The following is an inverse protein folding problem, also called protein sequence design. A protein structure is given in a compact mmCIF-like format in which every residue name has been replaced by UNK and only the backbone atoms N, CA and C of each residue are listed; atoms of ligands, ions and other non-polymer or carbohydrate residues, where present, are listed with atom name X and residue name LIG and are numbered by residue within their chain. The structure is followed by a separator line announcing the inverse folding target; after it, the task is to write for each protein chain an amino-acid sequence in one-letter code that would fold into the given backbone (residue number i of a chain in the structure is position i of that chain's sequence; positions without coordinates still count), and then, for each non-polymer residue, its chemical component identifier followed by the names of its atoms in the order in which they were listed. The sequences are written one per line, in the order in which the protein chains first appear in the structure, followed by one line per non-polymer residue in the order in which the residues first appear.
data_IF_861256771932
#
_entry.id   IF_861256771932
#
_cell.length_a   1.000
_cell.length_b   1.000
_cell.length_c   1.000
_cell.angle_alpha   90.00
_cell.angle_beta   90.00
_cell.angle_gamma   90.00
#
_symmetry.space_group_name_H-M   'P 1'
#
loop_
_entity.id
_entity.type
_entity.pdbx_description
1 polymer ?
#
# COMPACT_ATOMS: atom_id res chain seq x y z
N UNK A 1 -15.93 -5.45 -8.83
CA UNK A 1 -17.08 -4.03 -9.09
C UNK A 1 -18.42 -4.59 -8.76
N UNK A 2 -18.77 -3.75 -7.57
CA UNK A 2 -20.39 -3.82 -7.16
C UNK A 2 -21.29 -3.24 -8.20
N UNK A 3 -21.06 -2.56 -8.96
CA UNK A 3 -21.93 -1.65 -9.96
C UNK A 3 -21.66 -2.41 -11.30
N UNK A 4 -22.67 -2.09 -12.21
CA UNK A 4 -22.76 -2.50 -13.50
C UNK A 4 -21.92 -1.46 -13.93
N UNK A 5 -21.02 -1.49 -14.09
CA UNK A 5 -20.15 -0.39 -14.82
C UNK A 5 -19.67 -0.89 -15.91
N UNK A 6 -19.15 0.05 -16.96
CA UNK A 6 -19.38 -0.16 -18.54
C UNK A 6 -17.61 -0.81 -18.33
N UNK A 7 -16.59 -0.04 -17.74
CA UNK A 7 -15.28 -0.99 -17.49
C UNK A 7 -14.55 -1.00 -15.85
N UNK A 8 -13.48 -0.85 -15.45
CA UNK A 8 -12.87 -0.40 -14.35
C UNK A 8 -11.17 -0.41 -14.71
N UNK A 9 -10.70 0.73 -13.92
CA UNK A 9 -9.66 1.01 -14.49
C UNK A 9 -8.66 0.97 -13.20
N UNK A 10 -7.49 -0.48 -12.87
CA UNK A 10 -7.34 0.35 -11.38
C UNK A 10 -6.08 -0.91 -11.63
N UNK A 11 -5.29 -0.71 -10.02
CA UNK A 11 -5.04 -2.35 -9.92
C UNK A 11 -5.47 -3.77 -9.43
N UNK A 12 -4.90 -4.51 -9.69
CA UNK A 12 -5.33 -5.36 -9.05
C UNK A 12 -4.86 -5.26 -7.18
N UNK A 13 -5.29 -4.87 -6.50
CA UNK A 13 -5.53 -4.40 -5.04
C UNK A 13 -4.78 -6.33 -4.37
N UNK A 14 -4.96 -7.17 -4.78
CA UNK A 14 -4.56 -8.42 -4.19
C UNK A 14 -3.53 -8.66 -4.24
N UNK A 15 -3.10 -8.36 -5.65
CA UNK A 15 -2.12 -8.96 -6.25
C UNK A 15 -0.79 -7.51 -5.71
N UNK A 16 -1.42 -6.63 -5.40
CA UNK A 16 -0.80 -4.92 -4.95
C UNK A 16 0.03 -5.77 -3.14
N UNK A 17 -1.31 -6.57 -2.72
CA UNK A 17 -1.21 -6.83 -1.10
C UNK A 17 0.18 -8.04 -0.80
N UNK A 18 -0.51 -8.67 -1.81
CA UNK A 18 1.00 -10.21 -2.06
C UNK A 18 2.44 -9.54 -2.83
N UNK A 19 2.75 -7.93 -3.13
CA UNK A 19 3.51 -7.72 -3.52
C UNK A 19 4.51 -7.07 -2.63
N UNK A 20 3.67 -6.51 -2.13
CA UNK A 20 4.00 -5.86 -0.46
C UNK A 20 4.53 -6.74 0.13
N UNK A 21 3.84 -7.84 0.71
CA UNK A 21 4.14 -9.03 1.38
C UNK A 21 5.51 -9.74 1.36
N UNK A 22 5.59 -10.01 -0.45
CA UNK A 22 7.14 -10.17 -0.89
C UNK A 22 8.01 -9.67 -0.98
N UNK A 23 7.81 -8.34 -0.76
CA UNK A 23 8.91 -6.95 -0.81
C UNK A 23 9.48 -6.90 1.09
N UNK A 24 8.51 -7.16 2.15
CA UNK A 24 8.59 -7.33 3.10
C UNK A 24 9.37 -8.91 3.77
N UNK A 25 9.15 -9.24 3.11
CA UNK A 25 9.64 -11.34 2.92
C UNK A 25 11.07 -11.24 2.63
N UNK A 26 11.63 -10.33 1.52
CA UNK A 26 13.09 -10.41 0.99
C UNK A 26 13.57 -9.44 1.92
N UNK A 27 13.14 -8.46 2.58
CA UNK A 27 13.62 -7.25 3.32
C UNK A 27 13.86 -8.00 4.64
N UNK A 28 13.18 -8.77 4.87
CA UNK A 28 12.93 -9.07 6.65
C UNK A 28 13.17 -11.15 6.51
N UNK A 29 13.29 -11.23 5.26
CA UNK A 29 14.44 -12.65 5.27
C UNK A 29 13.21 -13.48 6.36
N UNK A 30 12.20 -13.34 5.69
CA UNK A 30 10.71 -14.49 6.21
C UNK A 30 10.57 -14.22 7.73
N UNK A 31 10.75 -12.87 8.43
CA UNK A 31 10.49 -13.37 10.00
C UNK A 31 10.65 -11.88 9.99
N UNK A 32 9.36 -11.45 10.70
CA UNK A 32 8.95 -10.16 11.74
C UNK A 32 7.27 -10.50 12.21
N UNK A 33 7.46 -9.13 12.99
CA UNK A 33 6.04 -9.15 13.92
C UNK A 33 5.59 -7.87 12.95
N UNK A 34 4.49 -7.98 12.36
CA UNK A 34 4.00 -6.62 11.53
C UNK A 34 2.73 -6.12 11.82
N UNK A 35 2.75 -4.10 11.64
CA UNK A 35 2.24 -3.77 11.95
C UNK A 35 1.12 -3.23 10.94
N UNK A 36 -0.31 -3.16 10.48
CA UNK A 36 -0.94 -2.69 9.15
C UNK A 36 -1.55 -1.52 10.01
N UNK A 37 -1.04 -0.53 9.13
CA UNK A 37 -2.19 0.90 9.46
C UNK A 37 -2.92 0.81 8.09
N UNK A 38 -4.09 0.88 8.12
CA UNK A 38 -5.21 0.93 7.01
C UNK A 38 -6.06 2.22 7.05
N UNK A 39 -6.80 2.67 5.90
CA UNK A 39 -7.40 3.76 6.24
C UNK A 39 -9.07 3.32 6.45
N UNK A 40 -9.63 2.55 5.90
CA UNK A 40 -10.57 2.11 6.35
C UNK A 40 -10.80 0.60 6.36
N UNK A 41 -11.05 -0.03 7.14
CA UNK A 41 -11.77 -1.87 7.56
C UNK A 41 -12.64 -2.28 6.05
N UNK A 42 -13.32 -1.42 5.84
CA UNK A 42 -14.91 -1.68 5.06
C UNK A 42 -14.26 -1.20 3.54
N UNK A 43 -13.56 -0.32 3.41
CA UNK A 43 -13.09 -0.26 1.62
C UNK A 43 -12.24 -1.19 1.21
N UNK A 44 -12.96 -1.93 0.21
CA UNK A 44 -12.17 -3.44 -0.76
C UNK A 44 -10.96 -2.86 -1.37
N UNK A 45 -10.58 -1.97 -1.37
CA UNK A 45 -9.20 -1.30 -1.74
C UNK A 45 -8.25 -2.12 -0.73
N UNK A 46 -9.14 -1.26 0.29
CA UNK A 46 -7.45 -1.80 1.70
C UNK A 46 -7.83 -3.10 1.97
N UNK A 47 -9.31 -3.48 2.17
CA UNK A 47 -9.08 -4.90 2.22
C UNK A 47 -8.66 -6.37 1.69
N UNK A 48 -8.56 -5.81 0.35
CA UNK A 48 -8.14 -7.04 -1.02
C UNK A 48 -6.48 -6.51 -0.97
N UNK A 49 -6.16 -5.60 -0.44
CA UNK A 49 -4.52 -5.22 0.08
C UNK A 49 -3.98 -6.33 1.50
N UNK A 50 -4.85 -5.93 1.94
CA UNK A 50 -4.88 -6.96 3.51
C UNK A 50 -4.84 -8.16 3.17
N UNK A 51 -5.85 -9.09 2.42
CA UNK A 51 -6.04 -10.38 2.42
C UNK A 51 -4.91 -10.84 1.52
N UNK A 52 -4.63 -10.09 0.22
CA UNK A 52 -3.52 -10.62 -0.24
C UNK A 52 -1.87 -10.46 0.13
N UNK A 53 -1.89 -9.86 1.32
CA UNK A 53 -0.90 -9.75 1.96
C UNK A 53 -1.01 -10.90 3.31
N UNK A 54 -2.09 -11.03 3.78
CA UNK A 54 -2.17 -12.12 4.51
C UNK A 54 -2.09 -13.49 3.82
N UNK A 55 -2.63 -13.30 2.68
CA UNK A 55 -2.36 -14.95 2.17
C UNK A 55 -0.93 -15.31 1.47
N UNK A 56 -0.29 -13.94 1.49
CA UNK A 56 1.52 -14.26 1.05
C UNK A 56 2.14 -14.78 2.25
N UNK A 57 1.78 -14.51 3.41
CA UNK A 57 2.53 -14.79 4.46
C UNK A 57 2.39 -16.24 4.99
N UNK A 58 1.12 -16.92 4.92
CA UNK A 58 0.40 -17.99 5.41
C UNK A 58 2.21 -19.32 4.96
N UNK A 59 2.90 -18.77 3.83
CA UNK A 59 4.02 -19.97 3.78
C UNK A 59 4.91 -19.46 4.46
N UNK A 60 5.15 -18.39 5.61
CA UNK A 60 5.96 -18.06 5.85
C UNK A 60 5.79 -17.00 8.05
N UNK A 61 5.77 -19.23 8.30
CA UNK A 61 4.94 -19.30 9.94
C UNK A 61 5.60 -17.90 10.83
N UNK A 62 7.02 -17.24 10.38
CA UNK A 62 7.73 -16.55 11.31
C UNK A 62 7.28 -14.79 10.66
N UNK A 63 6.91 -14.87 10.04
CA UNK A 63 6.23 -13.33 9.93
C UNK A 63 4.24 -13.59 10.51
N UNK A 64 4.61 -12.68 11.17
CA UNK A 64 3.39 -12.72 12.03
C UNK A 64 2.47 -11.41 12.49
N UNK A 65 1.02 -10.64 11.52
CA UNK A 65 0.66 -9.67 12.11
C UNK A 65 -0.22 -9.77 13.35
N UNK A 66 0.21 -8.62 13.85
CA UNK A 66 0.58 -8.71 15.29
C UNK A 66 -0.62 -7.42 15.90
N UNK A 67 -1.39 -6.39 15.29
CA UNK A 67 -2.06 -5.49 15.00
C UNK A 67 -2.31 -4.62 13.77
N UNK A 68 -3.62 -4.14 13.66
CA UNK A 68 -3.99 -3.63 12.68
C UNK A 68 -4.98 -2.38 13.10
N UNK A 69 -4.59 -1.67 12.34
CA UNK A 69 -5.20 -0.05 12.75
C UNK A 69 -5.85 0.61 11.97
N UNK A 70 -7.06 1.42 12.28
CA UNK A 70 -7.47 1.85 11.24
C UNK A 70 -7.70 3.61 11.80
N UNK A 71 -6.65 4.46 10.34
CA UNK A 71 -6.71 5.67 10.66
C UNK A 71 -7.54 6.46 9.39
N UNK A 72 -8.77 6.15 9.40
CA UNK A 72 -9.51 6.69 8.26
C UNK A 72 -8.68 7.84 7.52
N UNK A 73 -7.72 7.87 6.88
CA UNK A 73 -7.02 8.33 6.15
C UNK A 73 -6.21 9.87 6.63
N UNK A 74 -6.77 9.40 7.61
CA UNK A 74 -5.95 11.18 8.53
C UNK A 74 -4.65 11.02 8.96
N UNK A 75 -4.32 12.27 9.28
CA UNK A 75 -2.48 12.36 9.17
C UNK A 75 -2.68 12.28 10.69
N UNK A 76 -3.23 13.04 11.52
CA UNK A 76 -3.07 13.45 12.99
C UNK A 76 -3.75 11.52 13.71
N UNK A 77 -4.82 10.97 13.46
CA UNK A 77 -4.93 9.78 13.80
C UNK A 77 -3.92 8.96 13.33
N UNK A 78 -3.27 8.90 11.82
CA UNK A 78 -2.39 8.24 11.88
C UNK A 78 -1.25 8.26 12.66
N UNK A 79 -0.70 9.71 12.87
CA UNK A 79 0.25 9.58 14.07
C UNK A 79 0.16 9.07 15.59
N UNK A 80 -1.28 9.20 15.67
CA UNK A 80 -1.97 8.81 17.27
C UNK A 80 -1.55 7.37 17.40
N UNK A 81 -2.14 6.99 16.37
CA UNK A 81 -2.58 4.92 16.34
C UNK A 81 -1.36 4.37 15.81
N UNK A 82 -0.17 5.16 15.22
CA UNK A 82 1.03 4.46 14.75
C UNK A 82 2.16 4.36 15.92
N UNK A 83 2.03 5.72 16.89
CA UNK A 83 2.37 5.88 17.75
C UNK A 83 1.76 5.13 19.23
N UNK A 84 0.58 4.69 19.68
CA UNK A 84 0.18 3.91 20.79
C UNK A 84 1.02 2.52 19.88
N UNK A 85 0.12 1.84 18.45
CA UNK A 85 0.67 1.25 18.39
C UNK A 85 2.19 0.43 18.52
N UNK A 86 2.79 1.31 17.93
CA UNK A 86 4.63 0.97 18.34
C UNK A 86 5.11 0.88 19.97
N UNK A 87 4.31 1.57 20.79
CA UNK A 87 4.00 1.56 22.18
C UNK A 87 3.44 0.37 23.18
N UNK A 88 2.63 -0.11 22.15
CA UNK A 88 2.33 -1.50 23.29
C UNK A 88 2.56 -3.01 22.68
N UNK A 89 3.30 -2.48 21.26
CA UNK A 89 3.72 -3.59 20.67
C UNK A 89 5.47 -3.84 20.32
N UNK A 90 6.21 -3.40 21.31
CA UNK A 90 8.18 -3.06 21.29
C UNK A 90 8.40 -4.21 20.23
N UNK A 91 8.04 -5.48 20.11
CA UNK A 91 8.00 -6.41 19.12
C UNK A 91 7.74 -6.01 17.49
N UNK A 92 7.40 -4.94 17.26
CA UNK A 92 6.80 -4.67 15.53
C UNK A 92 8.18 -4.23 15.01
N UNK A 93 8.33 -4.81 14.17
CA UNK A 93 9.50 -4.60 13.49
C UNK A 93 9.75 -4.50 12.14
N UNK A 94 8.08 -4.76 11.77
CA UNK A 94 7.54 -4.30 10.47
C UNK A 94 6.34 -3.61 10.21
N UNK A 95 6.06 -2.52 9.59
CA UNK A 95 4.74 -1.80 9.37
C UNK A 95 4.52 -1.80 7.63
N UNK A 96 2.88 -2.28 7.71
CA UNK A 96 2.44 -2.12 6.25
C UNK A 96 1.96 -0.76 6.60
N UNK A 97 1.76 0.23 5.76
CA UNK A 97 0.86 1.53 5.44
C UNK A 97 0.16 1.20 3.54
N UNK A 98 -1.29 0.25 4.19
CA UNK A 98 -2.16 0.07 3.09
C UNK A 98 -2.84 1.42 2.55
N UNK A 99 -2.56 2.46 3.25
CA UNK A 99 -3.56 3.40 2.44
C UNK A 99 -3.02 5.07 2.82
N UNK A 100 -3.82 6.04 2.98
CA UNK A 100 -3.15 7.13 3.46
C UNK A 100 -2.84 7.50 4.67
N UNK A 101 -2.56 8.72 5.32
CA UNK A 101 -1.75 8.59 6.48
C UNK A 101 -0.78 8.47 6.57
N UNK A 102 0.32 8.36 5.27
CA UNK A 102 1.95 7.68 5.64
C UNK A 102 2.90 8.75 6.39
N UNK A 103 2.39 10.33 6.07
CA UNK A 103 3.22 11.66 6.79
C UNK A 103 3.10 11.01 8.38
N UNK A 104 1.79 10.99 8.67
CA UNK A 104 1.80 10.76 9.90
C UNK A 104 2.33 9.61 10.47
N UNK A 105 1.92 8.34 9.84
CA UNK A 105 2.88 7.21 10.28
C UNK A 105 3.90 7.47 10.32
N UNK A 106 4.75 7.90 9.46
CA UNK A 106 6.06 8.35 9.15
C UNK A 106 6.95 9.12 10.28
N UNK A 107 6.37 9.99 10.77
CA UNK A 107 6.55 10.88 11.65
C UNK A 107 6.60 10.22 12.88
N UNK A 108 5.69 9.65 13.18
CA UNK A 108 5.57 8.69 14.59
C UNK A 108 6.80 7.16 14.51
N UNK A 109 7.11 6.73 13.29
CA UNK A 109 7.96 5.76 12.84
C UNK A 109 9.07 6.07 13.36
N UNK A 110 9.38 7.56 12.88
CA UNK A 110 10.91 8.03 13.32
C UNK A 110 11.36 8.43 14.78
N UNK A 111 10.34 8.20 15.50
CA UNK A 111 10.57 8.82 16.85
C UNK A 111 11.28 7.32 17.20
N UNK A 112 10.99 5.91 16.70
CA UNK A 112 11.18 4.79 17.37
C UNK A 112 12.31 4.14 16.75
N UNK A 113 12.32 4.71 15.05
CA UNK A 113 13.57 4.22 14.71
C UNK A 113 15.15 4.57 15.16
N UNK A 114 14.96 5.77 16.27
CA UNK A 114 16.15 6.17 16.83
C UNK A 114 16.60 4.84 18.09
N UNK A 115 15.78 4.01 18.00
CA UNK A 115 15.93 3.26 19.24
C UNK A 115 16.08 1.82 18.97
N UNK A 116 15.37 1.52 17.54
CA UNK A 116 15.36 -0.18 16.93
C UNK A 116 15.19 0.41 15.17
N UNK A 117 15.37 -0.66 14.43
CA UNK A 117 15.09 -0.73 13.21
C UNK A 117 13.64 -1.15 12.82
N UNK A 118 12.91 -0.44 11.87
CA UNK A 118 11.58 -0.95 11.47
C UNK A 118 11.64 -0.84 10.11
N UNK A 119 11.16 -2.11 9.59
CA UNK A 119 10.67 -1.78 7.74
C UNK A 119 9.32 -1.56 7.84
N UNK A 120 9.47 -0.71 6.67
CA UNK A 120 8.54 0.05 6.01
C UNK A 120 8.16 0.13 4.66
N UNK A 121 6.69 -0.33 4.28
CA UNK A 121 6.44 -0.15 3.04
C UNK A 121 5.05 0.29 2.69
N UNK A 122 4.91 1.28 2.03
CA UNK A 122 3.22 1.94 1.72
C UNK A 122 2.77 2.06 0.47
N UNK A 123 2.05 2.60 0.38
CA UNK A 123 1.51 2.64 -1.12
C UNK A 123 1.37 4.39 -1.38
N UNK A 124 1.39 4.16 -2.67
CA UNK A 124 1.37 5.80 -3.58
C UNK A 124 2.87 6.94 -3.22
N UNK A 125 3.32 7.20 -4.27
CA UNK A 125 4.65 7.91 -4.44
C UNK A 125 3.78 9.43 -4.42
N UNK A 126 3.23 9.81 -3.33
CA UNK A 126 2.53 11.27 -3.21
C UNK A 126 4.40 12.11 -2.51
N UNK A 127 4.17 13.86 -2.52
CA UNK A 127 5.32 13.97 -2.23
C UNK A 127 5.80 13.73 -1.06
N UNK A 128 4.90 13.39 0.34
CA UNK A 128 5.54 13.39 1.46
C UNK A 128 6.03 11.85 1.45
N UNK A 129 5.36 10.60 0.74
CA UNK A 129 5.61 9.26 0.51
C UNK A 129 7.42 9.52 0.45
N UNK A 130 7.66 10.23 -0.94
CA UNK A 130 8.53 10.36 -1.58
C UNK A 130 9.71 11.04 -0.93
N UNK A 131 9.52 12.01 0.22
CA UNK A 131 10.70 12.65 1.29
C UNK A 131 10.55 11.33 2.23
N UNK A 132 10.14 10.35 2.83
CA UNK A 132 9.91 9.80 3.53
C UNK A 132 11.01 8.07 3.12
N UNK A 133 10.69 8.11 1.93
CA UNK A 133 11.60 7.29 1.30
C UNK A 133 12.94 7.68 0.55
N UNK A 134 13.22 8.79 0.56
CA UNK A 134 14.93 9.58 0.46
C UNK A 134 15.35 9.99 1.95
N UNK A 135 14.89 9.71 3.04
CA UNK A 135 15.55 10.17 4.36
C UNK A 135 15.59 8.52 4.89
N UNK A 136 14.65 7.26 4.43
CA UNK A 136 15.12 6.39 4.46
C UNK A 136 14.33 5.52 5.71
N UNK A 137 13.18 6.34 5.97
CA UNK A 137 12.04 5.99 6.94
C UNK A 137 11.16 4.88 6.50
N UNK A 138 10.66 4.97 4.94
CA UNK A 138 10.34 4.02 4.19
C UNK A 138 10.99 3.06 3.43
N UNK A 139 10.67 1.89 3.16
CA UNK A 139 12.38 1.04 2.18
C UNK A 139 11.70 0.89 1.01
N UNK A 140 10.13 1.21 0.79
CA UNK A 140 9.68 1.10 -0.82
C UNK A 140 8.09 1.17 -0.48
N UNK A 141 7.51 2.19 -1.88
CA UNK A 141 6.05 2.06 -2.09
C UNK A 141 5.88 1.40 -3.41
N UNK A 142 4.53 0.76 -2.78
CA UNK A 142 3.56 0.21 -3.82
C UNK A 142 3.09 1.71 -4.93
N UNK A 143 2.71 1.34 -5.92
CA UNK A 143 2.37 2.66 -7.07
C UNK A 143 1.52 2.40 -7.99
N UNK A 144 0.41 2.96 -8.15
CA UNK A 144 -0.58 2.76 -9.13
C UNK A 144 -1.17 3.20 -10.27
N UNK A 145 -0.12 3.95 -10.87
CA UNK A 145 0.27 4.40 -12.23
C UNK A 145 -1.38 5.44 -12.79
N UNK A 146 -1.98 6.41 -11.81
CA UNK A 146 -3.20 7.15 -11.81
C UNK A 146 -3.13 8.17 -13.38
N UNK A 147 -1.89 8.34 -13.37
CA UNK A 147 -2.04 9.18 -14.76
C UNK A 147 -3.05 8.00 -16.08
N UNK A 148 -1.88 6.74 -16.10
CA UNK A 148 -2.31 5.98 -17.10
C UNK A 148 -3.87 4.83 -17.03
N UNK A 149 -4.16 4.94 -15.77
CA UNK A 149 -5.96 4.76 -15.33
C UNK A 149 -6.58 6.03 -16.14
N UNK A 150 -6.12 6.90 -16.24
CA UNK A 150 -6.86 8.04 -16.57
C UNK A 150 -6.72 8.07 -17.95
N UNK A 151 -5.65 8.21 -18.43
CA UNK A 151 -5.82 8.01 -20.59
C UNK A 151 -6.64 6.62 -20.31
N UNK A 152 -5.97 5.54 -19.89
CA UNK A 152 -6.96 4.12 -20.62
C UNK A 152 -8.20 4.55 -20.08
N UNK A 153 -9.03 5.06 -19.27
CA UNK A 153 -10.40 5.56 -19.20
C UNK A 153 -11.22 6.28 -20.23
N UNK A 154 -10.56 7.13 -20.91
CA UNK A 154 -10.64 8.15 -22.04
C UNK A 154 -10.54 7.60 -23.09
N UNK A 155 -9.13 6.43 -23.73
CA UNK A 155 -9.24 6.32 -24.89
C UNK A 155 -10.89 4.89 -24.75
N UNK A 156 -11.37 4.21 -23.73
CA UNK A 156 -12.18 3.68 -24.02
C UNK A 156 -13.25 4.15 -24.67
N UNK A 157 -13.37 4.74 -23.78
CA UNK A 157 -14.62 6.10 -24.16
C UNK A 157 -14.59 6.39 -25.23
N UNK A 158 -13.45 6.92 -25.76
CA UNK A 158 -13.72 7.54 -26.93
C UNK A 158 -13.81 6.48 -28.48
N UNK A 159 -13.14 4.99 -27.81
CA UNK A 159 -13.08 4.15 -29.38
C UNK A 159 -14.75 4.09 -28.47
N UNK A 160 -15.17 3.70 -27.99
CA UNK A 160 -17.24 3.63 -28.17
C UNK A 160 -17.82 4.43 -28.39
N UNK A 161 -17.39 5.81 -27.98
CA UNK A 161 -18.72 6.90 -28.63
C UNK A 161 -18.15 7.01 -30.46
N UNK A 162 -16.78 6.76 -30.50
CA UNK A 162 -17.01 6.90 -32.18
C UNK A 162 -17.00 5.88 -33.10
N UNK A 163 -16.69 4.81 -32.42
CA UNK A 163 -16.83 3.20 -33.64
C UNK A 163 -18.33 2.33 -32.53
N UNK A 164 -18.61 2.63 -31.88
CA UNK A 164 -19.01 1.56 -30.67
C UNK A 164 -18.52 0.37 -30.58
N UNK A 165 -17.10 0.58 -30.46
CA UNK A 165 -16.20 -0.68 -29.60
C UNK A 165 -16.62 -0.61 -28.07
N UNK A 166 -16.97 -1.58 -27.36
CA UNK A 166 -16.81 -1.78 -25.88
C UNK A 166 -15.70 -2.40 -26.00
N UNK A 167 -15.31 -2.18 -24.57
CA UNK A 167 -14.11 -2.55 -24.17
C UNK A 167 -13.35 -3.97 -24.34
N UNK A 168 -12.28 -4.87 -24.43
CA UNK A 168 -12.41 -6.27 -24.54
C UNK A 168 -12.55 -6.66 -23.44
N UNK A 169 -11.79 -6.25 -22.46
CA UNK A 169 -12.23 -6.74 -20.83
C UNK A 169 -13.13 -5.79 -20.16
N UNK A 170 -13.82 -6.29 -19.12
CA UNK A 170 -14.50 -5.22 -18.19
C UNK A 170 -13.77 -5.20 -16.99
N UNK A 171 -12.82 -5.66 -16.81
CA UNK A 171 -11.44 -5.42 -15.44
C UNK A 171 -9.92 -4.87 -16.19
N UNK A 172 -9.34 -4.03 -16.32
CA UNK A 172 -8.26 -3.59 -17.28
C UNK A 172 -7.29 -3.02 -15.85
N UNK A 173 -6.16 -3.93 -15.70
CA UNK A 173 -5.51 -3.63 -14.88
C UNK A 173 -4.39 -2.81 -15.54
N UNK A 174 -3.89 -1.87 -14.48
CA UNK A 174 -2.31 -1.24 -14.54
C UNK A 174 -1.12 -1.97 -14.00
N UNK A 175 -0.23 -1.74 -14.38
CA UNK A 175 0.96 -2.12 -13.79
C UNK A 175 1.19 -1.35 -12.05
N UNK A 176 1.64 -2.67 -11.48
CA UNK A 176 2.06 -2.22 -10.20
C UNK A 176 3.41 -2.16 -10.30
N UNK A 177 3.79 -0.70 -9.94
CA UNK A 177 5.15 -0.19 -9.65
C UNK A 177 5.74 -0.05 -8.65
N UNK A 178 6.84 -0.57 -8.51
CA UNK A 178 7.36 -0.14 -6.70
C UNK A 178 8.44 0.51 -6.92
N UNK A 179 8.33 1.46 -6.12
CA UNK A 179 9.34 2.49 -5.85
C UNK A 179 10.31 2.68 -4.56
N UNK A 180 11.97 2.77 -5.26
CA UNK A 180 12.43 2.42 -3.88
C UNK A 180 13.68 3.75 -3.80
N UNK A 181 14.07 3.63 -3.00
CA UNK A 181 15.27 5.33 -3.31
C UNK A 181 15.71 5.82 -4.05
N UNK A 182 15.97 5.04 -4.93
CA UNK A 182 17.07 5.06 -6.15
C UNK A 182 16.11 5.32 -7.27
N UNK A 183 14.79 5.33 -7.41
CA UNK A 183 13.63 5.30 -8.64
C UNK A 183 12.76 5.89 -7.92
N UNK A 184 12.50 6.99 -7.12
CA UNK A 184 10.89 7.46 -6.69
C UNK A 184 11.06 8.89 -7.20
N UNK A 185 12.28 9.31 -7.84
CA UNK A 185 12.13 10.33 -9.18
C UNK A 185 11.98 10.05 -10.69
N UNK A 186 11.97 8.97 -10.99
CA UNK A 186 11.48 8.47 -11.94
C UNK A 186 10.61 8.24 -12.45
#
# INVERSE_FOLDING_TARGET
PYFNSFAYFGNDFYTCGQTAANLMEMIMRGKCHIGFITGFFDAKSHSDRIDGFRDYIRNFPQMEIISVRENRDDEFESYRITTEMLSEHLDIDAIFIVAGGVQGAGRAIKTFLKTRPICVISFDDVPTTKDLIRDGTIQATICQQPVRQGELSLEVLFDYFLDRRPPAKREIYTDIQIKLKTNIDA
#
